data_IF_505681573480
#
_entry.id   IF_505681573480
#
_cell.length_a   1.000
_cell.length_b   1.000
_cell.length_c   1.000
_cell.angle_alpha   90.00
_cell.angle_beta   90.00
_cell.angle_gamma   90.00
#
_symmetry.space_group_name_H-M   'P 1'
#
loop_
_entity.id
_entity.type
_entity.pdbx_description
1 polymer ?
#
# COMPACT_ATOMS: atom_id res chain seq x y z
N UNK A 1 1.43 19.59 0.71
CA UNK A 1 1.99 17.80 0.32
C UNK A 1 3.10 17.71 1.48
N UNK A 2 3.51 16.57 2.38
CA UNK A 2 3.95 15.96 3.30
C UNK A 2 5.24 14.91 2.47
N UNK A 3 6.58 14.42 2.68
CA UNK A 3 7.45 13.19 2.15
C UNK A 3 7.44 12.86 3.45
N UNK A 4 6.78 11.67 3.42
CA UNK A 4 7.46 10.47 4.70
C UNK A 4 7.27 8.97 4.31
N UNK A 5 8.33 8.72 5.40
CA UNK A 5 8.49 7.26 5.18
C UNK A 5 7.33 6.74 5.79
N UNK A 6 6.60 5.97 5.33
CA UNK A 6 5.72 5.13 5.90
C UNK A 6 5.68 3.17 5.74
N UNK A 7 5.02 2.19 6.11
CA UNK A 7 4.74 0.94 5.37
C UNK A 7 4.04 0.90 4.83
N UNK A 8 3.83 0.65 3.42
CA UNK A 8 2.73 0.23 2.49
C UNK A 8 2.66 -0.47 1.66
N UNK A 9 1.16 -1.25 1.64
CA UNK A 9 0.90 -2.01 1.59
C UNK A 9 0.94 -1.74 -0.38
N UNK A 10 1.74 -2.86 -1.32
CA UNK A 10 2.14 -2.75 -2.81
C UNK A 10 1.26 -3.90 -3.51
N UNK A 11 0.36 -3.78 -4.15
CA UNK A 11 0.06 -4.04 -5.46
C UNK A 11 1.04 -4.30 -6.68
N UNK A 12 1.83 -5.62 -6.92
CA UNK A 12 2.36 -5.54 -7.97
C UNK A 12 1.41 -6.36 -9.05
N UNK A 13 1.15 -5.91 -10.04
CA UNK A 13 0.35 -6.78 -11.23
C UNK A 13 1.79 -7.02 -12.42
N UNK A 14 2.21 -8.23 -12.37
CA UNK A 14 2.80 -8.17 -13.87
C UNK A 14 4.48 -7.56 -14.02
N UNK A 15 4.74 -7.20 -12.41
CA UNK A 15 5.85 -7.11 -12.15
C UNK A 15 5.56 -5.34 -11.94
N UNK A 16 4.88 -4.86 -11.98
CA UNK A 16 3.89 -3.01 -12.06
C UNK A 16 3.57 -3.07 -10.75
N UNK A 17 3.92 -1.78 -10.32
CA UNK A 17 3.09 -1.46 -9.28
C UNK A 17 1.48 -0.51 -9.16
N UNK A 18 0.43 -1.50 -8.97
CA UNK A 18 -1.08 -1.53 -9.54
C UNK A 18 -1.78 -0.41 -8.38
N UNK A 19 -1.65 -0.83 -7.16
CA UNK A 19 -1.87 0.08 -5.63
C UNK A 19 -1.22 0.02 -4.95
N UNK A 20 -1.46 1.07 -4.56
CA UNK A 20 -0.46 1.09 -2.65
C UNK A 20 -1.35 2.00 -1.94
N UNK A 21 -1.49 1.63 -0.58
CA UNK A 21 -2.00 1.69 0.57
C UNK A 21 -0.59 2.27 2.06
N UNK A 22 -1.13 3.51 2.49
CA UNK A 22 -0.56 3.63 3.54
C UNK A 22 -0.33 2.80 5.10
N UNK A 23 0.13 2.46 6.04
CA UNK A 23 -0.32 1.60 7.27
C UNK A 23 0.66 2.54 7.90
N UNK A 24 0.42 3.42 9.58
CA UNK A 24 1.52 3.43 10.54
C UNK A 24 2.16 2.60 11.36
N UNK A 25 1.46 0.99 10.87
CA UNK A 25 1.94 -0.22 11.54
C UNK A 25 2.54 -1.02 11.03
N UNK A 26 3.58 -2.00 10.95
CA UNK A 26 3.38 -2.97 9.79
C UNK A 26 2.51 -4.22 10.11
N UNK A 27 2.28 -4.15 11.52
CA UNK A 27 1.28 -5.03 12.20
C UNK A 27 -0.11 -5.14 11.40
N UNK A 28 -0.52 -3.92 11.17
CA UNK A 28 -1.63 -3.51 10.39
C UNK A 28 -1.62 -4.14 9.25
N UNK A 29 -0.36 -3.60 8.04
CA UNK A 29 -0.32 -3.96 7.01
C UNK A 29 -0.41 -5.32 6.80
N UNK A 30 0.70 -6.25 7.63
CA UNK A 30 0.58 -7.77 7.31
C UNK A 30 -0.69 -8.63 7.52
N UNK A 31 -1.54 -7.75 8.63
CA UNK A 31 -3.07 -8.18 8.80
C UNK A 31 -3.68 -7.89 7.62
N UNK A 32 -3.55 -7.24 6.79
CA UNK A 32 -4.44 -6.60 6.19
C UNK A 32 -4.28 -7.05 4.89
N UNK A 33 -2.91 -6.96 4.37
CA UNK A 33 -2.50 -8.62 3.17
C UNK A 33 -2.99 -9.94 3.53
N UNK A 34 -2.91 -10.52 4.73
CA UNK A 34 -3.16 -12.05 4.89
C UNK A 34 -4.45 -11.69 4.69
N UNK A 35 -5.23 -11.03 5.09
CA UNK A 35 -7.23 -10.84 4.81
C UNK A 35 -6.93 -10.71 3.14
N UNK A 36 -6.71 -9.77 2.21
CA UNK A 36 -6.89 -10.03 0.92
C UNK A 36 -6.40 -11.27 0.50
N UNK A 37 -5.28 -11.82 1.06
CA UNK A 37 -4.51 -13.18 0.47
C UNK A 37 -5.79 -14.50 0.91
N UNK A 38 -6.06 -14.20 1.52
CA UNK A 38 -7.39 -15.13 2.32
C UNK A 38 -8.50 -15.10 1.17
N UNK A 39 -9.13 -13.73 1.34
CA UNK A 39 -10.07 -13.20 0.34
C UNK A 39 -10.09 -13.51 -1.27
N UNK A 40 -8.83 -13.19 -1.47
CA UNK A 40 -8.35 -13.17 -3.35
C UNK A 40 -8.27 -14.36 -3.91
N UNK A 41 -8.98 -15.50 -3.11
CA UNK A 41 -8.45 -17.13 -3.56
C UNK A 41 -9.37 -16.57 -4.73
N UNK A 42 -8.37 -17.15 -5.98
CA UNK A 42 -8.66 -17.08 -7.39
C UNK A 42 -8.60 -15.53 -8.29
N UNK A 43 -7.41 -14.99 -9.20
CA UNK A 43 -7.46 -14.74 -10.06
C UNK A 43 -6.46 -14.35 -10.36
N UNK A 44 -5.84 -14.70 -11.49
CA UNK A 44 -4.47 -14.38 -12.30
C UNK A 44 -3.22 -14.92 -11.07
N UNK A 45 -2.56 -15.16 -12.02
CA UNK A 45 -1.10 -15.77 -11.28
C UNK A 45 0.08 -14.74 -11.29
N UNK A 46 -0.33 -13.67 -11.74
CA UNK A 46 0.67 -12.67 -11.43
C UNK A 46 0.29 -11.57 -10.47
N UNK A 47 -0.35 -11.76 -9.29
CA UNK A 47 -0.75 -10.67 -8.08
C UNK A 47 0.12 -10.88 -7.15
N UNK A 48 1.09 -9.95 -6.21
CA UNK A 48 1.83 -9.83 -5.54
C UNK A 48 1.44 -9.06 -4.84
N UNK A 49 1.30 -9.42 -3.06
CA UNK A 49 0.86 -8.17 -1.85
C UNK A 49 2.24 -8.05 -1.65
N UNK A 50 2.95 -6.80 -1.20
CA UNK A 50 3.83 -6.61 -0.06
C UNK A 50 3.95 -5.64 0.52
N UNK A 51 4.41 -5.58 1.69
CA UNK A 51 4.06 -4.76 2.67
C UNK A 51 5.44 -4.01 3.02
N UNK A 52 6.21 -2.78 2.79
CA UNK A 52 7.41 -2.00 2.13
C UNK A 52 7.66 -1.14 2.75
N UNK A 53 8.81 -0.51 3.64
CA UNK A 53 8.84 0.95 3.98
C UNK A 53 9.04 1.83 2.71
N UNK A 54 8.23 2.57 2.27
CA UNK A 54 8.21 3.60 1.08
C UNK A 54 8.11 4.86 1.30
N UNK A 55 8.65 5.74 1.08
CA UNK A 55 9.00 7.36 0.88
C UNK A 55 7.62 8.03 -0.06
N UNK A 56 6.66 8.31 0.59
CA UNK A 56 5.60 8.93 -0.06
C UNK A 56 5.30 10.17 0.36
N UNK A 57 4.87 10.67 -0.79
CA UNK A 57 4.06 12.18 -1.13
C UNK A 57 2.55 11.96 -0.78
N UNK A 58 2.54 12.29 0.69
CA UNK A 58 0.85 12.60 1.42
C UNK A 58 0.34 13.81 0.83
N UNK A 59 -0.75 14.16 0.52
CA UNK A 59 -1.90 15.11 1.22
C UNK A 59 -2.91 14.63 2.01
N UNK A 60 -3.95 15.89 2.59
CA UNK A 60 -4.80 15.89 3.59
C UNK A 60 -6.11 16.21 2.40
N UNK A 61 -6.89 14.93 2.84
CA UNK A 61 -8.22 15.05 2.22
C UNK A 61 -9.11 15.94 3.15
N UNK A 62 -10.33 16.68 2.75
CA UNK A 62 -11.27 18.06 2.86
C UNK A 62 -11.50 17.07 4.22
N UNK A 63 -11.62 15.81 5.01
CA UNK A 63 -11.76 16.22 6.28
C UNK A 63 -10.36 15.48 7.33
N UNK A 64 -9.24 16.01 6.51
CA UNK A 64 -8.24 15.74 7.15
C UNK A 64 -7.35 14.50 7.20
N UNK A 65 -7.99 13.64 7.11
CA UNK A 65 -7.26 12.01 6.77
C UNK A 65 -5.90 12.32 5.65
N UNK A 66 -4.76 12.00 5.82
CA UNK A 66 -3.70 11.84 4.54
C UNK A 66 -3.68 10.43 3.71
N UNK A 67 -3.92 10.54 2.62
CA UNK A 67 -3.96 9.93 1.70
C UNK A 67 -2.46 10.34 0.56
N UNK A 68 -1.65 8.71 -0.10
CA UNK A 68 -0.84 8.79 -0.48
C UNK A 68 -1.27 9.71 -2.29
N UNK A 69 -0.59 10.53 -2.29
CA UNK A 69 -0.42 10.86 -3.75
C UNK A 69 0.66 10.55 -4.63
N UNK A 70 1.63 10.02 -4.14
CA UNK A 70 2.87 9.06 -5.09
C UNK A 70 3.82 8.23 -4.24
N UNK A 71 4.63 7.49 -4.57
CA UNK A 71 5.57 6.83 -4.07
C UNK A 71 6.68 7.49 -4.86
N UNK A 72 7.57 8.21 -3.94
CA UNK A 72 8.63 9.25 -4.31
C UNK A 72 9.67 8.40 -4.92
N UNK A 73 10.05 7.32 -4.74
CA UNK A 73 11.29 6.27 -4.99
C UNK A 73 12.63 6.74 -5.86
#
# INVERSE_FOLDING_TARGET
>A
MEIIKTITLILYMGGDVSEHTAFEKISKCLKAKRTIERNLYKKSQTVRYSCENKTVEVSKNADGSNYIVRIVE
#
